data_IF_597205977309
#
_entry.id   IF_597205977309
#
_cell.length_a   1.000
_cell.length_b   1.000
_cell.length_c   1.000
_cell.angle_alpha   90.00
_cell.angle_beta   90.00
_cell.angle_gamma   90.00
#
_symmetry.space_group_name_H-M   'P 1'
#
loop_
_entity.id
_entity.type
_entity.pdbx_description
1 polymer ?
#
# COMPACT_ATOMS: atom_id res chain seq x y z
N UNK A 1 14.60 -14.51 -1.38
CA UNK A 1 13.89 -12.98 0.15
C UNK A 1 12.70 -12.60 -0.82
N UNK A 2 11.77 -12.36 -0.19
CA UNK A 2 10.78 -11.37 -0.58
C UNK A 2 10.98 -10.44 -0.92
N UNK A 3 11.52 -10.10 -2.19
CA UNK A 3 11.04 -8.75 -2.79
C UNK A 3 10.18 -7.43 -1.80
N UNK A 4 11.20 -6.60 -1.00
CA UNK A 4 9.83 -5.04 -0.48
C UNK A 4 9.38 -4.63 -1.93
N UNK A 5 7.88 -4.50 -1.51
CA UNK A 5 6.91 -3.80 -1.95
C UNK A 5 7.16 -2.42 -2.36
N UNK A 6 7.24 -2.48 -3.81
CA UNK A 6 7.71 -1.42 -4.79
C UNK A 6 6.82 -0.17 -4.81
N UNK A 7 6.70 0.68 -4.31
CA UNK A 7 5.53 1.67 -4.77
C UNK A 7 5.86 2.42 -5.99
N UNK A 8 4.98 2.23 -6.63
CA UNK A 8 4.59 2.93 -8.16
C UNK A 8 4.56 4.53 -8.04
N UNK A 9 3.26 4.47 -7.47
CA UNK A 9 3.09 6.04 -7.42
C UNK A 9 2.21 6.25 -5.57
N UNK A 10 1.99 7.77 -5.43
CA UNK A 10 1.08 8.07 -4.28
C UNK A 10 0.68 9.45 -4.66
N UNK A 11 -0.80 9.58 -4.47
CA UNK A 11 -1.52 10.51 -4.51
C UNK A 11 -2.37 11.08 -2.86
N UNK A 12 -1.94 12.57 -2.80
CA UNK A 12 -3.65 12.99 -1.63
C UNK A 12 -4.53 12.98 -2.64
N UNK A 13 -5.66 12.42 -1.97
CA UNK A 13 -7.23 12.44 -2.39
C UNK A 13 -8.12 12.28 -1.23
N UNK A 14 -8.73 13.31 -1.46
CA UNK A 14 -9.94 14.16 -0.27
C UNK A 14 -9.66 13.75 1.51
N UNK A 15 -8.27 14.15 1.57
CA UNK A 15 -7.61 14.32 2.95
C UNK A 15 -7.14 12.85 3.13
N UNK A 16 -7.27 12.04 2.03
CA UNK A 16 -6.30 10.70 2.66
C UNK A 16 -4.90 10.67 1.76
N UNK A 17 -4.90 9.33 1.41
CA UNK A 17 -3.38 9.12 0.54
C UNK A 17 -3.86 7.95 -0.35
N UNK A 18 -4.10 7.64 -1.69
CA UNK A 18 -4.41 6.81 -2.78
C UNK A 18 -2.55 6.03 -2.75
N UNK A 19 -1.96 5.16 -3.00
CA UNK A 19 -0.97 4.67 -2.77
C UNK A 19 -1.49 3.23 -4.03
N UNK A 20 -0.21 3.32 -4.64
CA UNK A 20 0.10 2.07 -5.56
C UNK A 20 1.05 1.77 -5.51
N UNK A 21 0.68 0.41 -5.30
CA UNK A 21 2.26 -0.55 -5.09
C UNK A 21 2.23 -1.76 -6.22
N UNK A 22 3.33 -2.70 -5.98
CA UNK A 22 3.66 -3.65 -7.25
C UNK A 22 4.49 -4.92 -6.17
N UNK A 23 4.32 -5.97 -6.23
CA UNK A 23 5.05 -6.72 -5.66
C UNK A 23 4.84 -7.98 -6.30
N UNK A 24 6.15 -8.75 -6.16
CA UNK A 24 5.81 -10.26 -6.57
C UNK A 24 5.18 -11.17 -5.58
N UNK A 25 4.32 -11.69 -6.24
CA UNK A 25 3.35 -12.66 -5.29
C UNK A 25 3.95 -13.87 -5.38
N UNK A 26 4.64 -14.75 -4.42
CA UNK A 26 4.95 -16.15 -4.40
C UNK A 26 3.79 -16.91 -4.75
N UNK A 27 2.95 -16.51 -4.39
CA UNK A 27 1.30 -17.76 -4.77
C UNK A 27 1.46 -17.47 -6.08
N UNK A 28 1.40 -16.44 -6.77
CA UNK A 28 1.01 -16.41 -8.10
C UNK A 28 2.40 -16.83 -9.46
N UNK A 29 3.68 -16.81 -8.67
CA UNK A 29 4.52 -16.16 -9.41
C UNK A 29 5.01 -15.06 -10.23
N UNK A 30 3.78 -14.07 -10.03
CA UNK A 30 4.23 -13.13 -10.95
C UNK A 30 4.15 -11.65 -10.34
N UNK A 31 4.38 -10.35 -10.77
CA UNK A 31 4.10 -9.23 -10.51
C UNK A 31 3.13 -8.75 -10.38
N UNK A 32 1.98 -8.50 -9.18
CA UNK A 32 1.04 -7.82 -8.93
C UNK A 32 1.19 -6.26 -8.48
N UNK A 33 0.18 -6.01 -8.92
CA UNK A 33 0.16 -4.23 -8.50
C UNK A 33 -1.56 -4.24 -7.87
N UNK A 34 -1.29 -3.39 -6.75
CA UNK A 34 -2.54 -2.87 -6.31
C UNK A 34 -2.60 -1.90 -6.01
N UNK A 35 -4.00 -1.49 -5.55
CA UNK A 35 -3.84 -0.03 -4.70
C UNK A 35 -4.92 0.06 -3.68
N UNK A 36 -4.05 1.16 -2.81
CA UNK A 36 -4.87 0.83 -1.45
C UNK A 36 -5.13 2.61 -1.38
N UNK A 37 -6.30 3.24 -0.90
CA UNK A 37 -6.22 4.03 -0.42
C UNK A 37 -6.56 3.84 1.20
N UNK A 38 -5.73 4.88 2.14
CA UNK A 38 -5.49 5.12 3.10
C UNK A 38 -6.41 6.33 3.65
N UNK A 39 -7.60 6.61 4.27
CA UNK A 39 -8.40 7.16 4.58
C UNK A 39 -7.61 8.28 5.73
N UNK A 40 -7.95 9.61 5.72
CA UNK A 40 -7.12 10.38 7.29
C UNK A 40 -7.57 9.78 8.54
N UNK A 41 -8.75 9.12 9.06
CA UNK A 41 -9.06 8.16 10.35
C UNK A 41 -7.86 6.71 10.45
N UNK A 42 -7.63 6.50 9.44
CA UNK A 42 -6.82 5.38 9.44
C UNK A 42 -5.36 5.74 9.71
N UNK A 43 -4.78 7.01 9.64
CA UNK A 43 -3.37 7.48 9.96
C UNK A 43 -3.53 6.79 11.40
N UNK A 44 -4.31 7.20 12.42
CA UNK A 44 -4.67 7.28 14.21
C UNK A 44 -4.08 5.84 14.32
N UNK A 45 -4.98 5.09 13.83
CA UNK A 45 -5.25 3.00 13.81
C UNK A 45 -4.18 2.81 13.85
N UNK A 46 -2.92 2.91 12.93
CA UNK A 46 -1.81 2.91 12.86
C UNK A 46 -0.68 2.62 14.24
N UNK A 47 -0.91 3.54 14.89
CA UNK A 47 0.05 3.88 16.00
C UNK A 47 -0.74 3.24 17.44
N UNK A 48 -2.07 3.10 17.52
CA UNK A 48 -2.59 2.40 18.51
C UNK A 48 -2.48 0.69 18.44
N UNK A 49 -1.82 0.65 17.71
CA UNK A 49 -1.74 -1.03 17.66
C UNK A 49 -0.47 -1.57 17.70
N UNK A 50 0.35 -0.85 18.59
CA UNK A 50 1.76 -1.25 19.34
C UNK A 50 1.66 -2.17 20.60
#
# INVERSE_FOLDING_TARGET
>A
MPEPMKTISQAKSHGGVQGIYSHLSTSCCCDMTFAVFVPPQARETADTAR
#
